data_IF_275911253036
#
_entry.id   IF_275911253036
#
_cell.length_a   1.000
_cell.length_b   1.000
_cell.length_c   1.000
_cell.angle_alpha   90.00
_cell.angle_beta   90.00
_cell.angle_gamma   90.00
#
_symmetry.space_group_name_H-M   'P 1'
#
loop_
_entity.id
_entity.type
_entity.pdbx_description
1 polymer ?
#
# COMPACT_ATOMS: atom_id res chain seq x y z
N UNK A 1 -3.64 14.43 29.84
CA UNK A 1 -3.27 14.06 28.23
C UNK A 1 -4.28 13.57 27.84
N UNK A 2 -5.51 14.20 26.97
CA UNK A 2 -6.71 13.71 26.30
C UNK A 2 -5.63 13.12 25.01
N UNK A 3 -5.96 12.02 24.81
CA UNK A 3 -5.41 10.85 23.43
C UNK A 3 -7.04 11.39 22.69
N UNK A 4 -6.84 12.09 21.45
CA UNK A 4 -8.08 12.34 20.82
C UNK A 4 -8.08 11.12 20.05
N UNK A 5 -9.21 9.90 19.73
CA UNK A 5 -9.19 8.84 19.05
C UNK A 5 -9.78 9.10 18.07
N UNK A 6 -9.54 9.27 16.53
CA UNK A 6 -10.30 9.33 15.53
C UNK A 6 -10.71 8.15 14.82
N UNK A 7 -12.05 7.85 14.89
CA UNK A 7 -12.08 6.78 13.60
C UNK A 7 -12.08 7.05 12.07
N UNK A 8 -11.59 5.94 11.24
CA UNK A 8 -10.89 6.43 9.63
C UNK A 8 -12.40 6.44 9.36
N UNK A 9 -12.54 7.64 8.10
CA UNK A 9 -14.08 7.51 7.71
C UNK A 9 -13.98 6.47 6.55
N UNK A 10 -12.90 6.00 5.96
CA UNK A 10 -12.85 4.80 4.63
C UNK A 10 -12.02 3.67 5.24
N UNK A 11 -11.88 2.94 4.59
CA UNK A 11 -10.78 2.14 4.56
C UNK A 11 -9.84 2.20 3.34
N UNK A 12 -8.47 2.35 4.10
CA UNK A 12 -7.18 3.06 2.83
C UNK A 12 -6.35 1.38 3.09
N UNK A 13 -5.95 1.63 1.95
CA UNK A 13 -5.07 0.50 1.25
C UNK A 13 -4.03 0.51 0.52
N UNK A 14 -3.30 -0.43 -0.19
CA UNK A 14 -2.51 0.15 -1.21
C UNK A 14 -2.76 -1.78 -2.08
N UNK A 15 -2.84 -1.06 -3.53
CA UNK A 15 -2.67 -2.06 -4.48
C UNK A 15 -1.60 -3.37 -4.71
N UNK A 16 -1.63 -4.66 -4.41
CA UNK A 16 -0.36 -5.71 -4.14
C UNK A 16 -0.43 -6.57 -4.64
N UNK A 17 0.73 -7.30 -5.37
CA UNK A 17 0.57 -8.64 -5.89
C UNK A 17 1.15 -9.62 -4.51
N UNK A 18 0.07 -10.77 -4.33
CA UNK A 18 0.65 -11.80 -3.44
C UNK A 18 0.73 -13.04 -3.86
N UNK A 19 1.36 -14.01 -3.21
CA UNK A 19 1.02 -14.83 -3.53
C UNK A 19 0.04 -16.05 -3.78
N UNK A 20 -0.33 -16.69 -5.04
CA UNK A 20 -1.48 -17.41 -5.23
C UNK A 20 -2.21 -17.98 -4.48
N UNK A 21 -3.00 -18.61 -4.02
CA UNK A 21 -3.56 -19.56 -3.36
C UNK A 21 -5.08 -20.28 -3.91
N UNK A 22 -5.02 -21.54 -4.22
CA UNK A 22 -5.75 -22.29 -4.71
C UNK A 22 -7.31 -22.41 -3.95
N UNK A 23 -8.54 -21.90 -4.47
CA UNK A 23 -9.09 -22.49 -3.94
C UNK A 23 -10.18 -21.33 -3.08
N UNK A 24 -8.93 -20.67 -2.53
CA UNK A 24 -9.24 -19.02 -1.80
C UNK A 24 -9.47 -17.56 -2.91
N UNK A 25 -8.25 -17.81 -3.76
CA UNK A 25 -8.53 -16.80 -4.84
C UNK A 25 -9.02 -17.00 -6.05
N UNK A 26 -9.63 -15.61 -6.66
CA UNK A 26 -10.44 -16.47 -7.76
C UNK A 26 -8.97 -16.55 -9.14
N UNK A 27 -9.37 -17.60 -9.75
CA UNK A 27 -8.78 -17.79 -10.99
C UNK A 27 -8.67 -16.59 -12.00
N UNK A 28 -9.32 -15.53 -12.36
CA UNK A 28 -9.55 -14.39 -12.91
C UNK A 28 -8.40 -13.61 -12.49
N UNK A 29 -8.22 -13.42 -11.32
CA UNK A 29 -6.50 -12.50 -10.14
C UNK A 29 -5.17 -13.65 -10.57
N UNK A 30 -5.39 -14.93 -11.12
CA UNK A 30 -3.93 -15.14 -11.03
C UNK A 30 -2.87 -15.06 -12.63
N UNK A 31 -1.95 -14.62 -12.24
CA UNK A 31 -0.80 -13.90 -12.80
C UNK A 31 0.53 -14.93 -12.83
N UNK A 32 1.07 -15.54 -13.68
CA UNK A 32 1.95 -16.00 -13.68
C UNK A 32 3.21 -15.66 -14.26
N UNK A 33 4.15 -15.62 -13.04
CA UNK A 33 5.39 -14.29 -13.86
C UNK A 33 6.50 -15.34 -12.89
N UNK A 34 7.45 -15.18 -14.02
CA UNK A 34 8.99 -16.29 -13.87
C UNK A 34 8.72 -17.76 -13.08
N UNK A 35 7.49 -18.11 -13.53
CA UNK A 35 7.27 -19.37 -13.01
C UNK A 35 6.72 -19.37 -11.70
N UNK A 36 6.22 -18.22 -11.32
CA UNK A 36 5.93 -17.92 -9.90
C UNK A 36 4.25 -17.81 -10.15
N UNK A 37 3.03 -17.89 -9.14
CA UNK A 37 2.02 -17.65 -9.27
C UNK A 37 1.37 -16.72 -7.91
N UNK A 38 0.92 -15.78 -8.97
CA UNK A 38 0.74 -14.47 -7.93
C UNK A 38 -0.95 -14.22 -8.34
N UNK A 39 -1.43 -13.66 -6.99
CA UNK A 39 -2.45 -13.43 -6.92
C UNK A 39 -2.68 -11.47 -7.24
N UNK A 40 -2.82 -11.03 -8.62
CA UNK A 40 -3.40 -9.66 -8.55
C UNK A 40 -3.98 -8.95 -8.42
N UNK A 41 -4.53 -7.42 -8.15
CA UNK A 41 -5.16 -6.42 -7.79
C UNK A 41 -5.36 -6.49 -6.28
N UNK A 42 -4.35 -7.41 -5.69
CA UNK A 42 -5.23 -7.21 -3.80
C UNK A 42 -4.91 -5.71 -3.39
N UNK A 43 -6.05 -5.71 -2.80
CA UNK A 43 -6.05 -5.16 -1.45
C UNK A 43 -5.31 -4.98 -0.49
N UNK A 44 -4.49 -4.85 -0.41
CA UNK A 44 -3.93 -4.72 1.15
C UNK A 44 -4.21 -3.40 2.33
N UNK A 45 -4.95 -3.82 2.78
CA UNK A 45 -5.85 -2.33 4.08
C UNK A 45 -4.83 -1.91 5.22
N UNK A 46 -4.49 -1.06 5.26
CA UNK A 46 -3.70 -0.41 6.35
C UNK A 46 -4.71 -0.03 7.14
N UNK A 47 -5.87 0.70 7.08
CA UNK A 47 -7.17 1.02 8.05
C UNK A 47 -8.16 0.57 7.42
N UNK A 48 -8.89 -0.12 8.48
CA UNK A 48 -10.42 0.12 7.92
C UNK A 48 -11.46 1.09 8.15
N UNK A 49 -12.26 1.47 7.34
CA UNK A 49 -13.59 2.26 8.26
C UNK A 49 -13.63 1.87 9.91
N UNK A 50 -14.32 3.09 10.45
CA UNK A 50 -14.77 3.01 11.51
C UNK A 50 -13.33 2.63 12.96
N UNK A 51 -12.56 2.34 11.94
CA UNK A 51 -10.81 1.89 12.64
C UNK A 51 -10.50 3.02 13.39
N UNK A 52 -10.17 2.98 14.92
CA UNK A 52 -9.90 4.03 15.93
C UNK A 52 -8.17 4.27 15.37
N UNK A 53 -8.04 5.16 14.93
CA UNK A 53 -6.48 5.34 14.52
C UNK A 53 -6.15 7.08 15.59
N UNK A 54 -5.11 7.02 16.54
CA UNK A 54 -4.77 8.24 17.09
C UNK A 54 -4.30 9.17 16.08
N UNK A 55 -4.21 10.58 16.70
CA UNK A 55 -3.36 11.30 15.71
C UNK A 55 -2.25 11.15 15.73
N UNK A 56 -1.67 11.59 14.17
CA UNK A 56 0.07 11.41 14.37
C UNK A 56 0.59 10.15 14.54
N UNK A 57 -0.59 8.80 14.68
CA UNK A 57 -0.35 7.17 14.54
C UNK A 57 -0.26 6.82 12.83
N UNK A 58 0.78 6.05 12.63
CA UNK A 58 1.06 5.53 11.36
C UNK A 58 1.28 4.07 11.35
N UNK A 59 0.72 3.75 10.09
CA UNK A 59 0.67 2.23 9.97
C UNK A 59 1.76 2.24 8.87
N UNK A 60 2.71 0.75 8.97
CA UNK A 60 3.59 0.20 8.01
C UNK A 60 3.16 -0.89 7.87
N UNK A 61 3.56 -0.76 6.46
CA UNK A 61 3.76 -2.24 5.72
C UNK A 61 5.24 -2.56 5.17
N UNK A 62 5.80 -3.72 4.96
CA UNK A 62 6.90 -3.87 4.43
C UNK A 62 6.67 -4.26 3.12
N UNK A 63 6.94 -4.53 1.69
CA UNK A 63 6.91 -5.05 0.56
C UNK A 63 8.33 -5.12 -0.31
N UNK A 64 8.38 -6.31 -0.60
CA UNK A 64 9.65 -6.11 -2.02
C UNK A 64 8.73 -5.71 -3.59
N UNK A 65 10.17 -5.58 -4.24
CA UNK A 65 9.92 -5.33 -5.66
C UNK A 65 9.40 -6.44 -6.23
N UNK A 66 8.43 -6.37 -6.85
CA UNK A 66 7.68 -7.79 -7.67
C UNK A 66 8.92 -8.39 -8.76
N UNK A 67 9.81 -7.62 -9.30
CA UNK A 67 11.14 -8.09 -10.03
C UNK A 67 12.13 -7.92 -9.25
N UNK A 68 13.09 -8.93 -9.34
CA UNK A 68 14.58 -8.16 -9.42
C UNK A 68 14.92 -7.45 -10.33
N UNK A 69 16.31 -6.61 -9.85
CA UNK A 69 16.31 -5.56 -10.67
C UNK A 69 15.34 -4.22 -11.38
N UNK A 70 14.34 -4.26 -10.44
CA UNK A 70 13.12 -3.31 -11.23
C UNK A 70 14.01 -1.97 -10.34
N UNK A 71 13.85 -0.98 -11.53
CA UNK A 71 14.15 0.29 -10.93
C UNK A 71 13.22 1.68 -10.99
N UNK A 72 12.00 1.01 -11.09
CA UNK A 72 11.03 2.00 -10.09
C UNK A 72 9.81 1.04 -9.62
N UNK A 73 9.44 1.74 -8.47
CA UNK A 73 7.85 0.82 -7.66
C UNK A 73 6.98 1.90 -8.07
N UNK A 74 5.71 1.38 -8.34
CA UNK A 74 4.62 2.44 -8.12
C UNK A 74 3.66 1.78 -7.56
N UNK A 75 3.35 2.48 -6.61
CA UNK A 75 2.92 2.35 -5.11
C UNK A 75 1.28 2.91 -5.28
N UNK A 76 0.13 2.26 -5.94
CA UNK A 76 -1.16 2.73 -6.04
C UNK A 76 -1.84 2.98 -4.69
N UNK A 77 -2.42 4.06 -3.99
CA UNK A 77 -2.72 4.00 -2.78
C UNK A 77 -4.87 4.14 -3.40
N UNK A 78 -5.52 3.31 -2.56
CA UNK A 78 -6.67 3.23 -2.78
C UNK A 78 -7.89 3.72 -1.39
N UNK A 79 -8.68 3.69 -1.77
CA UNK A 79 -10.00 4.08 -0.42
C UNK A 79 -11.21 3.17 -1.14
N UNK A 80 -12.18 3.33 0.48
CA UNK A 80 -12.90 2.56 -0.24
C UNK A 80 -14.19 2.79 1.00
N UNK A 81 -15.50 2.64 1.07
CA UNK A 81 -16.20 3.36 2.30
C UNK A 81 -16.52 1.97 2.85
N UNK A 82 -16.32 0.50 2.06
CA UNK A 82 -16.57 -0.78 3.11
C UNK A 82 -14.95 -1.21 3.36
N UNK A 83 -15.16 -2.30 4.45
CA UNK A 83 -14.18 -2.66 5.00
C UNK A 83 -14.27 -4.39 4.42
N UNK A 84 -15.00 -4.61 3.33
CA UNK A 84 -14.74 -6.06 3.25
C UNK A 84 -14.38 -6.09 1.46
N UNK A 85 -13.62 -5.52 1.49
CA UNK A 85 -13.32 -5.11 0.16
C UNK A 85 -11.72 -6.39 0.17
N UNK A 86 -11.87 -6.40 -0.80
CA UNK A 86 -10.07 -7.61 -1.38
C UNK A 86 -9.25 -7.32 -2.27
N UNK A 87 -10.24 -6.61 -2.88
CA UNK A 87 -9.22 -6.54 -4.70
C UNK A 87 -9.62 -5.14 -4.82
N UNK A 88 -8.51 -4.31 -5.72
CA UNK A 88 -8.63 -2.78 -5.83
C UNK A 88 -9.57 -2.74 -7.03
N UNK A 89 -9.81 -3.44 -7.80
CA UNK A 89 -11.29 -4.04 -8.50
C UNK A 89 -12.88 -3.77 -7.64
N UNK A 90 -12.63 -4.20 -6.60
CA UNK A 90 -14.06 -4.27 -5.72
C UNK A 90 -14.88 -3.05 -6.11
N UNK A 91 -15.89 -3.05 -6.39
CA UNK A 91 -16.80 -2.49 -6.73
C UNK A 91 -16.92 -0.99 -5.12
N UNK A 92 -16.96 0.22 -5.23
CA UNK A 92 -16.42 1.19 -4.56
C UNK A 92 -15.15 1.42 -4.20
N UNK A 93 -14.24 0.59 -4.83
CA UNK A 93 -12.77 1.15 -4.64
C UNK A 93 -12.11 2.11 -5.49
N UNK A 94 -12.13 2.71 -4.99
CA UNK A 94 -11.19 3.95 -6.04
C UNK A 94 -9.79 4.48 -5.67
N UNK A 95 -9.16 4.82 -6.55
CA UNK A 95 -7.58 5.15 -6.57
C UNK A 95 -7.27 6.02 -6.68
N UNK A 96 -6.75 6.98 -4.87
CA UNK A 96 -6.70 8.49 -4.78
C UNK A 96 -5.62 8.88 -4.22
N UNK A 97 -4.71 7.93 -5.07
CA UNK A 97 -2.77 8.31 -4.79
C UNK A 97 -1.59 7.59 -5.61
N UNK A 98 -1.24 7.85 -5.86
CA UNK A 98 0.14 7.25 -6.32
C UNK A 98 1.90 7.77 -5.67
N UNK A 99 2.28 6.56 -5.40
CA UNK A 99 3.91 6.98 -4.98
C UNK A 99 4.58 6.48 -6.17
N UNK A 100 5.58 7.32 -6.59
CA UNK A 100 6.27 6.53 -7.64
C UNK A 100 8.04 6.54 -7.02
N UNK A 101 8.64 5.67 -6.64
CA UNK A 101 9.90 5.15 -5.53
C UNK A 101 10.76 4.69 -7.06
N UNK A 102 12.13 5.74 -7.26
CA UNK A 102 13.20 5.44 -7.70
C UNK A 102 13.77 3.99 -7.10
N UNK A 103 14.32 3.10 -7.79
CA UNK A 103 14.85 1.64 -7.43
C UNK A 103 16.22 1.73 -8.21
N UNK A 104 16.76 2.41 -9.02
CA UNK A 104 17.76 2.89 -10.02
C UNK A 104 19.00 2.31 -9.48
N UNK A 105 19.49 3.45 -8.31
CA UNK A 105 20.61 3.47 -7.10
C UNK A 105 20.53 1.81 -6.53
N UNK A 106 21.58 1.66 -7.00
CA UNK A 106 22.44 0.19 -7.30
C UNK A 106 23.57 0.19 -5.34
N UNK A 107 23.19 1.01 -4.85
CA UNK A 107 23.93 0.98 -3.35
C UNK A 107 23.48 -0.18 -2.37
N UNK A 108 21.94 -0.76 -2.89
CA UNK A 108 21.66 -1.60 -2.61
C UNK A 108 22.92 -3.07 -3.37
N UNK A 109 23.19 -3.76 -2.01
CA UNK A 109 23.90 -4.58 -1.97
C UNK A 109 23.18 -6.02 -2.88
N UNK A 110 23.31 -6.81 -3.67
CA UNK A 110 22.59 -8.10 -4.17
C UNK A 110 22.31 -8.89 -2.93
N UNK A 111 23.02 -8.97 -1.84
CA UNK A 111 22.74 -10.03 -0.42
C UNK A 111 21.61 -9.64 0.11
N UNK A 112 20.62 -8.82 0.03
CA UNK A 112 19.25 -9.24 0.44
C UNK A 112 18.16 -8.78 -0.26
N UNK A 113 16.67 -9.03 -0.43
CA UNK A 113 16.34 -8.36 -0.84
C UNK A 113 16.08 -6.82 -0.28
N UNK A 114 15.30 -6.63 -1.54
CA UNK A 114 15.15 -5.04 -1.30
C UNK A 114 13.53 -4.42 -0.71
N UNK A 115 13.46 -3.93 0.51
CA UNK A 115 12.51 -3.64 1.26
C UNK A 115 12.01 -1.90 0.74
N UNK A 116 10.78 -1.92 0.24
CA UNK A 116 9.83 -0.87 0.49
C UNK A 116 8.86 -0.84 1.66
N UNK A 117 9.20 0.11 2.38
CA UNK A 117 8.03 0.73 3.92
C UNK A 117 7.37 1.23 2.98
N UNK A 118 5.60 1.04 2.97
CA UNK A 118 4.77 1.99 2.76
C UNK A 118 3.91 2.58 4.44
N UNK A 119 4.05 3.57 4.07
CA UNK A 119 3.72 4.49 5.53
C UNK A 119 2.77 5.45 5.50
N UNK A 120 1.63 4.98 5.71
CA UNK A 120 0.00 5.85 5.81
C UNK A 120 0.05 7.02 7.94
N UNK A 121 0.25 7.98 8.05
CA UNK A 121 0.09 8.72 8.54
C UNK A 121 -1.55 9.56 8.70
N UNK A 122 -1.93 9.47 9.98
CA UNK A 122 -3.42 9.72 10.02
C UNK A 122 -2.89 11.51 11.01
N UNK A 123 -3.54 12.36 10.38
CA UNK A 123 -3.44 13.69 10.98
C UNK A 123 -4.91 14.05 11.24
N UNK A 124 -4.91 15.64 11.02
CA UNK A 124 -6.51 16.09 11.46
C UNK A 124 -7.02 15.95 10.54
N UNK A 125 -7.10 16.63 9.30
CA UNK A 125 -7.66 16.90 7.98
C UNK A 125 -6.78 15.74 7.31
N UNK A 126 -5.83 15.05 7.40
CA UNK A 126 -4.96 14.94 5.45
C UNK A 126 -4.55 13.50 6.47
N UNK A 127 -4.27 12.40 5.53
CA UNK A 127 -3.47 11.65 5.28
C UNK A 127 -2.41 11.61 4.36
N UNK A 128 -1.19 11.48 5.27
CA UNK A 128 0.15 11.62 4.52
C UNK A 128 0.26 10.24 4.42
N UNK A 129 0.90 10.01 3.24
CA UNK A 129 1.27 8.43 2.81
C UNK A 129 2.59 8.37 1.79
N UNK A 130 3.75 7.64 2.23
CA UNK A 130 4.88 8.04 1.80
C UNK A 130 5.53 5.82 1.68
N UNK A 131 6.67 6.13 1.15
CA UNK A 131 7.65 5.12 0.46
C UNK A 131 8.95 5.26 0.77
N UNK A 132 9.35 3.97 1.15
CA UNK A 132 10.86 3.97 1.42
C UNK A 132 11.30 3.58 1.13
N UNK A 133 12.85 3.36 0.23
CA UNK A 133 13.49 2.34 0.10
C UNK A 133 14.36 2.30 0.91
N UNK A 134 14.46 1.22 2.01
CA UNK A 134 15.17 0.87 2.96
C UNK A 134 16.42 1.01 3.18
N UNK A 135 16.83 0.65 1.96
CA UNK A 135 18.19 0.19 1.39
C UNK A 135 18.69 1.44 1.14
N UNK A 136 18.80 2.37 0.72
CA UNK A 136 19.15 3.74 -0.17
C UNK A 136 19.03 4.93 0.69
N UNK A 137 17.85 4.82 1.84
CA UNK A 137 17.10 5.93 2.63
C UNK A 137 16.16 7.03 1.49
N UNK A 138 15.77 6.65 0.41
CA UNK A 138 15.26 7.24 -0.64
C UNK A 138 13.55 7.17 -0.24
N UNK A 139 12.93 8.44 0.25
CA UNK A 139 11.63 8.65 0.71
C UNK A 139 11.30 9.54 -0.93
N UNK A 140 9.55 8.78 -1.07
CA UNK A 140 8.86 9.80 -1.78
C UNK A 140 7.27 9.54 -0.73
N UNK A 141 6.81 10.85 -0.81
CA UNK A 141 5.67 11.29 -0.21
C UNK A 141 4.32 11.51 -1.21
N UNK A 142 3.28 11.73 -1.04
CA UNK A 142 2.15 12.19 -1.68
C UNK A 142 1.42 12.52 0.03
N UNK A 143 0.70 13.48 -0.16
CA UNK A 143 -0.56 13.92 0.24
C UNK A 143 -2.49 13.30 0.00
N UNK A 144 -3.01 12.78 0.45
CA UNK A 144 -4.11 12.73 -0.22
C UNK A 144 -5.24 13.42 0.94
N UNK A 145 -5.73 14.38 -0.29
CA UNK A 145 -6.79 15.39 0.08
C UNK A 145 -8.48 14.63 0.35
N UNK A 146 -9.09 14.65 1.24
CA UNK A 146 -10.62 14.45 1.59
C UNK A 146 -11.36 15.06 1.51
N UNK A 147 -10.97 16.59 0.93
CA UNK A 147 -11.82 17.43 0.94
C UNK A 147 -12.31 17.92 -0.95
N UNK A 148 -12.20 16.70 -2.05
CA UNK A 148 -12.71 16.96 -2.75
C UNK A 148 -12.71 15.60 -3.36
N UNK A 149 -13.95 15.12 -2.49
CA UNK A 149 -14.92 14.26 -2.92
C UNK A 149 -16.30 14.04 -2.52
#
# INVERSE_FOLDING_TARGET
MVVNVRRSRLTYGVGVLNRFVHGVHPPSKLVVKDGIEWCADVFDAFVLADQSVGQGDAVVRSYTPAKSGQTRSIIHVYCSERDDVRFITDPGVIRCGTLVLDLSDTRHTTMRRREIQARMVFGETEIKVSALDVATQKCVRADIDFLNQ
#
